data_IF_144802235375
#
_entry.id   IF_144802235375
#
_cell.length_a   1.000
_cell.length_b   1.000
_cell.length_c   1.000
_cell.angle_alpha   90.00
_cell.angle_beta   90.00
_cell.angle_gamma   90.00
#
_symmetry.space_group_name_H-M   'P 1'
#
loop_
_entity.id
_entity.type
_entity.pdbx_description
1 polymer ?
#
# COMPACT_ATOMS: atom_id res chain seq x y z
N UNK A 1 61.12 2.77 25.62
CA UNK A 1 59.51 3.20 26.19
C UNK A 1 58.40 4.03 25.01
N UNK A 2 57.86 3.29 24.10
CA UNK A 2 56.58 3.17 23.56
C UNK A 2 55.39 3.01 24.00
N UNK A 3 54.53 3.96 24.58
CA UNK A 3 53.43 3.84 25.34
C UNK A 3 52.14 3.27 23.97
N UNK A 4 51.69 2.30 24.17
CA UNK A 4 51.00 1.96 22.89
C UNK A 4 49.30 2.43 23.44
N UNK A 5 48.84 3.31 23.13
CA UNK A 5 47.36 3.63 23.63
C UNK A 5 45.98 3.12 22.55
N UNK A 6 45.58 2.40 23.24
CA UNK A 6 44.61 1.70 23.02
C UNK A 6 42.96 2.36 23.41
N UNK A 7 42.40 2.18 21.72
CA UNK A 7 41.71 3.07 21.52
C UNK A 7 40.66 2.32 21.53
N UNK A 8 39.47 2.11 22.68
CA UNK A 8 38.32 1.40 22.84
C UNK A 8 36.94 2.41 21.98
N UNK A 9 36.54 1.47 20.77
CA UNK A 9 35.61 1.72 20.59
C UNK A 9 34.36 1.86 21.24
N UNK A 10 33.68 2.61 21.77
CA UNK A 10 32.37 2.22 22.50
C UNK A 10 31.53 2.34 21.46
N UNK A 11 30.84 1.05 20.97
CA UNK A 11 29.57 1.36 19.95
C UNK A 11 28.16 1.13 21.22
N UNK A 12 27.63 2.40 20.81
CA UNK A 12 26.52 2.81 21.75
C UNK A 12 25.63 2.60 21.25
N UNK A 13 24.87 0.91 21.57
CA UNK A 13 23.56 0.68 21.28
C UNK A 13 22.68 0.97 21.69
N UNK A 14 21.89 1.52 20.88
CA UNK A 14 20.82 2.74 20.62
C UNK A 14 19.91 1.32 20.50
N UNK A 15 19.02 1.54 21.87
CA UNK A 15 18.04 0.61 22.34
C UNK A 15 16.69 1.50 21.98
N UNK A 16 16.25 1.33 20.49
CA UNK A 16 14.89 1.63 20.34
C UNK A 16 13.66 0.90 20.63
N UNK A 17 13.07 1.24 21.54
CA UNK A 17 11.60 0.91 22.50
C UNK A 17 11.14 0.88 21.22
N UNK A 18 10.84 0.30 20.77
CA UNK A 18 9.43 -0.42 19.88
C UNK A 18 8.18 0.02 20.66
N UNK A 19 7.40 1.16 20.22
CA UNK A 19 6.51 1.66 20.70
C UNK A 19 5.68 0.78 19.60
N UNK A 20 4.29 0.52 20.77
CA UNK A 20 3.26 -0.14 19.88
C UNK A 20 2.51 0.46 19.13
N UNK A 21 2.30 -0.27 17.90
CA UNK A 21 1.68 0.63 16.47
C UNK A 21 0.66 0.74 17.02
N UNK A 22 -0.06 2.28 16.72
CA UNK A 22 -1.93 2.05 16.78
C UNK A 22 -2.36 1.90 15.17
N UNK A 23 -3.43 0.74 15.63
CA UNK A 23 -4.20 0.69 14.91
C UNK A 23 -5.34 1.57 14.19
N UNK A 24 -4.96 2.49 12.82
CA UNK A 24 -5.41 3.50 11.92
C UNK A 24 -6.60 2.82 11.31
N UNK A 25 -7.99 2.56 11.68
CA UNK A 25 -9.27 2.18 10.76
C UNK A 25 -9.34 3.04 9.56
N UNK A 26 -9.46 2.81 8.33
CA UNK A 26 -9.78 3.56 7.17
C UNK A 26 -10.51 3.05 6.61
N UNK A 27 -11.83 3.86 6.81
CA UNK A 27 -13.52 3.33 6.33
C UNK A 27 -13.94 4.62 4.91
N UNK A 28 -13.08 4.92 4.72
CA UNK A 28 -13.18 6.44 3.56
C UNK A 28 -12.11 6.43 2.32
N UNK A 29 -12.64 7.03 1.09
CA UNK A 29 -11.57 7.54 0.06
C UNK A 29 -10.90 8.38 0.52
N UNK A 30 -9.70 8.34 -0.09
CA UNK A 30 -8.58 9.27 -0.30
C UNK A 30 -8.74 10.11 -0.91
N UNK A 31 -9.06 11.43 -0.95
CA UNK A 31 -9.36 12.73 -1.92
C UNK A 31 -8.85 13.19 -1.43
N UNK A 32 -7.52 13.88 -0.71
CA UNK A 32 -6.44 14.25 -0.62
C UNK A 32 -5.36 14.02 -0.38
N UNK A 33 -3.79 14.23 -0.60
CA UNK A 33 -2.94 14.23 -0.33
C UNK A 33 -2.80 13.42 1.08
N UNK A 34 -2.41 12.38 1.61
CA UNK A 34 -2.60 11.40 2.37
C UNK A 34 -1.02 10.73 3.36
N UNK A 35 -0.60 10.80 3.98
CA UNK A 35 0.63 10.63 4.61
C UNK A 35 0.77 9.37 5.88
N UNK A 36 0.40 7.97 5.32
CA UNK A 36 0.41 6.95 6.37
C UNK A 36 2.14 6.51 6.70
N UNK A 37 2.06 7.17 8.05
CA UNK A 37 3.06 6.56 8.46
C UNK A 37 3.71 5.35 9.54
N UNK A 38 4.70 5.15 9.97
CA UNK A 38 5.40 3.65 10.38
C UNK A 38 5.49 3.61 11.93
N UNK A 39 4.55 4.50 12.54
CA UNK A 39 4.57 4.30 14.02
C UNK A 39 2.42 3.74 13.65
N UNK A 40 1.90 3.66 12.66
CA UNK A 40 0.39 3.45 13.03
C UNK A 40 0.32 2.57 11.76
N UNK A 41 -0.42 1.04 12.42
CA UNK A 41 -0.47 0.26 11.12
C UNK A 41 -2.07 0.90 10.51
N UNK A 42 -2.28 0.45 9.07
CA UNK A 42 -3.23 0.91 8.62
C UNK A 42 -4.65 -0.20 8.28
N UNK A 43 -5.66 0.19 8.67
CA UNK A 43 -6.84 -1.38 8.45
C UNK A 43 -7.61 -0.63 7.48
N UNK A 44 -7.82 -1.26 6.53
CA UNK A 44 -8.60 -0.53 4.92
C UNK A 44 -9.84 -1.86 5.87
N UNK A 45 -10.95 -0.99 5.98
CA UNK A 45 -12.34 -1.51 5.95
C UNK A 45 -13.34 -1.50 5.14
N UNK A 46 -13.08 -1.99 3.82
CA UNK A 46 -13.77 -2.11 2.84
C UNK A 46 -12.55 -1.64 1.74
N UNK A 47 -13.07 -1.43 0.11
CA UNK A 47 -13.08 -1.43 -0.70
C UNK A 47 -12.14 0.01 -0.79
N UNK A 48 -10.94 1.01 -0.35
CA UNK A 48 -10.23 1.94 -0.34
C UNK A 48 -10.43 2.74 -1.64
N UNK A 49 -10.62 4.04 -1.97
CA UNK A 49 -10.11 4.59 -3.46
C UNK A 49 -9.35 5.75 -2.75
N UNK A 50 -8.13 5.91 -3.29
CA UNK A 50 -6.97 6.65 -3.64
C UNK A 50 -7.44 7.67 -4.83
N UNK A 51 -8.43 8.58 -5.12
CA UNK A 51 -9.11 9.10 -5.64
C UNK A 51 -9.10 10.97 -5.75
N UNK A 52 -9.45 11.23 -6.94
CA UNK A 52 -9.94 12.78 -7.06
C UNK A 52 -7.77 13.37 -7.31
N UNK A 53 -7.17 12.72 -7.97
CA UNK A 53 -6.49 13.39 -8.03
C UNK A 53 -4.83 13.21 -6.21
N UNK A 54 -5.24 12.57 -5.46
CA UNK A 54 -4.56 13.14 -4.31
C UNK A 54 -3.82 11.53 -4.70
N UNK A 55 -2.59 11.97 -4.22
CA UNK A 55 -1.63 11.17 -3.41
C UNK A 55 -1.29 10.55 -1.95
N UNK A 56 -1.17 9.18 -2.27
CA UNK A 56 -0.73 8.23 -1.42
C UNK A 56 0.54 8.04 -1.05
N UNK A 57 1.56 8.55 -0.01
CA UNK A 57 2.59 8.14 0.52
C UNK A 57 2.56 7.09 1.70
N UNK A 58 3.49 6.49 1.22
CA UNK A 58 3.73 5.06 2.59
C UNK A 58 4.97 5.50 2.98
N UNK A 59 5.11 5.24 4.96
CA UNK A 59 6.61 5.40 5.01
C UNK A 59 7.52 3.79 4.77
N UNK A 60 8.27 4.12 4.90
CA UNK A 60 9.25 2.49 5.17
C UNK A 60 9.03 2.01 6.06
N UNK A 61 8.58 0.70 6.27
CA UNK A 61 8.15 -0.18 7.37
C UNK A 61 6.38 0.32 7.60
N UNK A 62 5.71 0.38 7.48
CA UNK A 62 4.56 0.61 7.34
C UNK A 62 3.62 -0.09 6.75
N UNK A 63 3.25 -0.85 7.37
CA UNK A 63 1.91 -2.34 7.66
C UNK A 63 0.64 -1.96 7.04
N UNK A 64 0.03 -1.89 6.19
CA UNK A 64 -1.57 -1.77 5.59
C UNK A 64 -1.91 -3.69 5.71
N UNK A 65 -3.45 -3.68 6.30
CA UNK A 65 -3.97 -4.51 6.06
C UNK A 65 -5.41 -4.69 5.35
N UNK A 66 -6.11 -5.85 4.81
CA UNK A 66 -7.48 -6.01 4.49
C UNK A 66 -8.41 -6.39 5.54
N UNK A 67 -9.22 -5.61 6.30
CA UNK A 67 -10.30 -6.43 6.62
C UNK A 67 -11.10 -7.58 5.93
N UNK A 68 -11.11 -8.53 7.01
CA UNK A 68 -11.92 -9.76 6.37
C UNK A 68 -12.98 -9.29 6.09
N UNK A 69 -13.52 -9.79 4.06
CA UNK A 69 -14.27 -9.22 3.45
C UNK A 69 -14.51 -10.35 2.43
N UNK A 70 -15.41 -10.50 1.92
CA UNK A 70 -15.41 -11.30 0.72
C UNK A 70 -16.36 -11.55 -0.45
N UNK A 71 -15.73 -11.55 -1.54
CA UNK A 71 -16.35 -11.75 -3.04
C UNK A 71 -16.42 -9.82 -3.14
N UNK A 72 -17.36 -9.40 -3.03
CA UNK A 72 -17.97 -8.07 -3.46
C UNK A 72 -17.67 -7.06 -2.49
N UNK A 73 -17.80 -7.60 -1.15
CA UNK A 73 -16.93 -7.13 0.47
C UNK A 73 -15.56 -7.06 0.83
N UNK A 74 -15.00 -7.46 -0.27
CA UNK A 74 -13.50 -7.79 -0.09
C UNK A 74 -12.63 -6.08 0.36
N UNK A 75 -12.12 -6.15 1.20
CA UNK A 75 -11.15 -5.10 2.07
C UNK A 75 -10.40 -4.62 0.64
N UNK A 76 -9.74 -3.53 0.01
CA UNK A 76 -8.79 -3.38 -0.69
C UNK A 76 -8.28 -1.90 -1.27
N UNK A 77 -7.02 -1.65 -1.89
CA UNK A 77 -6.68 -0.67 -1.96
C UNK A 77 -6.83 -0.15 -3.83
N UNK A 78 -7.13 0.95 -3.89
CA UNK A 78 -7.54 1.04 -5.44
C UNK A 78 -7.28 2.78 -5.78
N UNK A 79 -5.96 2.61 -6.51
CA UNK A 79 -5.61 4.28 -6.94
C UNK A 79 -6.31 4.55 -8.29
N UNK A 80 -6.90 5.36 -8.55
CA UNK A 80 -7.65 6.21 -9.08
C UNK A 80 -6.60 6.56 -10.60
N UNK A 81 -7.25 6.82 -11.84
CA UNK A 81 -6.39 7.51 -12.76
C UNK A 81 -6.18 9.02 -12.41
N UNK A 82 -4.91 9.09 -12.31
CA UNK A 82 -4.69 10.46 -12.26
C UNK A 82 -4.22 10.90 -10.70
N UNK A 83 -4.95 9.96 -9.68
CA UNK A 83 -3.87 9.68 -8.58
C UNK A 83 -3.20 9.11 -8.09
N UNK A 84 -2.17 9.21 -7.08
CA UNK A 84 -0.72 8.04 -7.10
C UNK A 84 -0.48 7.38 -5.88
N UNK A 85 0.66 6.27 -6.21
CA UNK A 85 0.55 5.41 -4.85
C UNK A 85 2.20 5.73 -4.73
N UNK A 86 2.92 6.37 -3.65
CA UNK A 86 4.17 6.84 -3.09
C UNK A 86 4.23 5.99 -2.14
N UNK A 87 4.92 4.19 -2.29
CA UNK A 87 5.12 3.23 -1.62
C UNK A 87 6.32 2.94 -1.47
N UNK A 88 7.19 3.76 -0.93
CA UNK A 88 8.70 3.25 -0.91
C UNK A 88 9.33 3.11 0.57
N UNK A 89 9.36 2.04 0.62
CA UNK A 89 10.10 0.73 1.70
C UNK A 89 11.83 0.94 0.97
N UNK A 90 12.19 0.00 1.84
CA UNK A 90 13.71 -0.35 2.10
C UNK A 90 13.88 -2.01 2.20
N UNK A 91 15.18 -2.22 1.60
CA UNK A 91 15.55 -3.95 2.18
C UNK A 91 15.32 -4.16 3.70
N UNK A 92 15.70 -3.01 4.83
CA UNK A 92 15.67 -2.96 5.60
C UNK A 92 14.25 -3.03 6.75
N UNK A 93 13.74 -2.05 6.29
CA UNK A 93 12.25 -1.57 6.36
C UNK A 93 11.27 -1.74 5.26
N UNK A 94 11.06 -3.01 4.89
CA UNK A 94 10.05 -3.10 3.32
C UNK A 94 8.58 -2.69 3.88
N UNK A 95 7.85 -2.25 2.95
CA UNK A 95 6.45 -1.88 3.01
C UNK A 95 5.85 -3.45 3.62
N UNK A 96 4.75 -3.59 4.21
CA UNK A 96 3.33 -4.96 3.79
C UNK A 96 1.86 -4.40 4.14
N UNK A 97 1.87 -5.14 3.06
CA UNK A 97 0.60 -5.04 2.34
C UNK A 97 0.06 -6.61 3.00
N UNK A 98 -0.86 -6.93 3.87
CA UNK A 98 -1.58 -8.05 3.74
C UNK A 98 -3.08 -8.14 4.54
N UNK A 99 -3.30 -9.25 5.03
CA UNK A 99 -4.59 -9.54 5.71
C UNK A 99 -4.85 -9.38 7.26
N UNK A 100 -6.00 -8.74 7.14
CA UNK A 100 -6.02 -8.42 8.90
C UNK A 100 -5.81 -9.58 9.69
N UNK A 101 -5.97 -11.17 9.89
CA UNK A 101 -5.18 -11.91 10.41
C UNK A 101 -4.60 -12.92 9.34
N UNK A 102 -3.73 -12.32 9.47
CA UNK A 102 -2.00 -12.57 8.20
C UNK A 102 -1.47 -13.71 9.57
N UNK A 103 -2.00 -13.49 10.99
CA UNK A 103 -1.14 -14.42 12.10
C UNK A 103 -1.71 -15.76 11.98
N UNK A 104 -0.76 -17.10 11.25
CA UNK A 104 -1.16 -18.06 11.22
C UNK A 104 -1.40 -18.86 9.60
N UNK A 105 -1.49 -17.30 8.36
CA UNK A 105 -1.57 -17.17 7.14
C UNK A 105 -0.11 -18.05 7.25
N UNK A 106 -0.26 -18.94 5.67
CA UNK A 106 0.61 -19.47 4.70
C UNK A 106 0.53 -18.85 3.59
N UNK A 107 2.01 -19.23 2.80
CA UNK A 107 1.45 -19.10 1.02
C UNK A 107 0.79 -19.37 0.21
N UNK A 108 -0.19 -20.38 0.83
CA UNK A 108 -0.87 -21.46 0.23
C UNK A 108 -2.48 -20.90 0.68
N UNK A 109 -2.70 -19.96 1.90
CA UNK A 109 -3.86 -19.32 1.99
C UNK A 109 -3.98 -17.64 1.04
N UNK A 110 -4.61 -17.17 0.48
CA UNK A 110 -4.96 -16.63 -0.57
C UNK A 110 -6.50 -15.93 -0.81
N UNK A 111 -6.96 -14.73 -1.52
CA UNK A 111 -8.39 -14.43 -1.02
C UNK A 111 -8.62 -14.04 0.32
N UNK A 112 -7.52 -13.09 1.37
CA UNK A 112 -7.92 -13.37 2.18
C UNK A 112 -8.31 -11.91 2.21
N UNK A 113 -7.97 -11.20 1.12
CA UNK A 113 -8.06 -9.57 1.22
C UNK A 113 -8.06 -9.06 -0.63
N UNK A 114 -8.71 -8.11 -1.02
CA UNK A 114 -8.83 -7.73 -2.43
C UNK A 114 -7.37 -6.87 -2.81
N UNK A 115 -6.04 -6.94 -2.37
CA UNK A 115 -5.25 -6.27 -2.89
C UNK A 115 -5.03 -5.23 -2.87
N UNK A 116 -4.38 -4.76 -4.22
CA UNK A 116 -3.60 -3.14 -4.44
C UNK A 116 -3.83 -3.03 -5.94
N UNK A 117 -4.44 -2.25 -6.07
CA UNK A 117 -5.26 -2.34 -7.77
C UNK A 117 -4.82 -0.76 -8.00
N UNK A 118 -3.79 -0.69 -9.52
CA UNK A 118 -3.53 0.64 -9.32
C UNK A 118 -3.65 0.92 -11.37
N UNK A 119 -4.77 2.00 -11.43
CA UNK A 119 -5.60 2.34 -12.73
C UNK A 119 -4.65 3.55 -13.71
N UNK A 120 -3.88 3.03 -14.20
CA UNK A 120 -3.17 4.12 -14.80
C UNK A 120 -4.16 4.55 -16.36
N UNK A 121 -3.29 5.63 -17.29
CA UNK A 121 -3.77 6.80 -18.26
C UNK A 121 -2.79 6.18 -19.25
N UNK A 122 -2.14 5.06 -19.41
CA UNK A 122 -1.26 4.76 -20.06
C UNK A 122 -2.39 4.13 -21.57
N UNK A 123 -1.83 4.70 -22.81
CA UNK A 123 -2.10 3.14 -23.73
C UNK A 123 -2.41 1.96 -23.41
N UNK A 124 -3.53 1.22 -23.50
CA UNK A 124 -3.79 -0.23 -23.09
C UNK A 124 -4.15 -0.97 -24.66
N UNK A 125 -3.75 -2.26 -24.73
CA UNK A 125 -4.39 -2.95 -26.19
C UNK A 125 -5.68 -3.10 -26.42
N UNK A 126 -6.54 -2.49 -25.06
CA UNK A 126 -7.77 -2.47 -25.45
C UNK A 126 -8.79 -1.22 -26.59
N UNK A 127 -8.95 -1.12 -27.11
CA UNK A 127 -9.65 -0.17 -28.06
C UNK A 127 -10.26 1.11 -27.48
N UNK A 128 -10.47 1.04 -26.46
CA UNK A 128 -11.24 1.73 -25.47
C UNK A 128 -10.86 2.08 -24.26
N UNK A 129 -10.77 2.97 -23.44
CA UNK A 129 -10.89 3.04 -21.85
C UNK A 129 -11.32 1.56 -21.46
N UNK A 130 -11.27 0.77 -20.47
CA UNK A 130 -11.92 -0.47 -19.84
C UNK A 130 -12.11 -0.12 -18.62
N UNK A 131 -12.77 -0.91 -18.10
CA UNK A 131 -12.91 -0.89 -16.46
C UNK A 131 -12.45 -2.04 -15.79
N UNK A 132 -11.86 -1.83 -14.31
CA UNK A 132 -11.18 -3.03 -14.23
C UNK A 132 -12.41 -4.47 -13.45
N UNK A 133 -12.25 -5.59 -13.74
CA UNK A 133 -13.30 -6.45 -13.51
C UNK A 133 -13.67 -6.66 -12.02
N UNK A 134 -14.41 -6.92 -11.10
CA UNK A 134 -14.77 -7.09 -10.15
C UNK A 134 -14.90 -5.88 -9.09
N UNK A 135 -14.07 -4.33 -9.31
CA UNK A 135 -14.23 -3.76 -8.78
C UNK A 135 -15.57 -2.83 -9.40
N UNK A 136 -15.47 -2.55 -10.56
CA UNK A 136 -17.00 -2.63 -11.55
C UNK A 136 -17.96 -2.42 -10.77
N UNK A 137 -18.26 -3.86 -10.21
CA UNK A 137 -19.29 -4.72 -9.64
C UNK A 137 -19.64 -3.67 -8.08
N UNK A 138 -18.61 -3.44 -7.71
CA UNK A 138 -18.95 -2.67 -6.28
C UNK A 138 -19.17 -1.21 -6.92
N UNK A 139 -18.87 0.00 -7.55
CA UNK A 139 -19.04 1.04 -8.48
C UNK A 139 -19.15 0.73 -9.37
N UNK A 140 -20.23 2.00 -10.40
CA UNK A 140 -20.09 2.00 -11.56
C UNK A 140 -20.04 3.45 -12.05
N UNK A 141 -19.30 3.77 -11.21
CA UNK A 141 -18.64 5.10 -11.78
C UNK A 141 -17.25 4.81 -12.42
N UNK A 142 -16.99 5.20 -13.48
CA UNK A 142 -15.96 5.45 -14.47
C UNK A 142 -14.92 5.89 -13.68
N UNK A 143 -14.90 6.81 -13.21
CA UNK A 143 -14.04 7.82 -12.51
C UNK A 143 -12.48 6.96 -11.80
N UNK A 144 -13.34 5.89 -10.69
CA UNK A 144 -13.32 5.07 -9.66
C UNK A 144 -12.77 3.60 -10.30
N UNK A 145 -13.57 2.85 -11.65
CA UNK A 145 -13.09 1.68 -11.97
C UNK A 145 -12.28 1.70 -13.52
N UNK A 146 -12.28 2.78 -14.26
CA UNK A 146 -11.62 3.66 -15.19
C UNK A 146 -9.61 3.23 -15.34
N UNK A 147 -9.29 2.47 -16.04
CA UNK A 147 -7.98 2.25 -16.45
C UNK A 147 -7.99 2.38 -17.63
N UNK A 148 -6.28 2.90 -18.45
CA UNK A 148 -6.11 3.03 -19.82
C UNK A 148 -6.32 4.37 -20.27
N UNK A 149 -5.73 4.90 -21.54
CA UNK A 149 -6.37 6.22 -21.39
C UNK A 149 -4.94 6.58 -23.60
N UNK A 150 -4.93 7.36 -23.36
CA UNK A 150 -3.78 8.05 -24.56
C UNK A 150 -2.84 8.65 -23.92
N UNK A 151 -2.14 8.58 -22.44
CA UNK A 151 -1.06 9.11 -21.80
C UNK A 151 0.02 7.99 -21.44
N UNK A 152 0.63 8.07 -22.51
CA UNK A 152 1.81 7.07 -22.55
C UNK A 152 2.95 7.58 -21.41
N UNK A 153 2.56 8.93 -20.99
CA UNK A 153 3.61 9.49 -19.71
C UNK A 153 3.14 9.59 -18.71
N UNK A 154 1.64 8.75 -18.32
CA UNK A 154 1.42 8.81 -17.08
C UNK A 154 2.60 8.12 -16.42
N UNK A 155 2.47 9.04 -14.74
CA UNK A 155 3.12 8.21 -13.44
C UNK A 155 2.34 7.95 -12.22
N UNK A 156 1.76 6.86 -11.97
CA UNK A 156 0.75 6.65 -10.64
C UNK A 156 1.97 5.99 -9.42
N UNK A 157 2.81 6.71 -9.38
CA UNK A 157 3.78 6.57 -8.72
C UNK A 157 4.77 5.46 -8.24
N UNK A 158 5.70 5.30 -6.90
CA UNK A 158 6.35 4.12 -7.03
C UNK A 158 5.87 3.32 -5.93
N UNK A 159 5.96 1.70 -6.51
CA UNK A 159 6.05 0.18 -5.40
C UNK A 159 7.65 0.00 -5.54
N UNK A 160 8.45 0.20 -4.35
CA UNK A 160 9.90 -0.18 -4.11
C UNK A 160 10.02 -1.11 -2.37
N UNK A 161 10.50 -1.83 -2.32
CA UNK A 161 10.74 -3.00 -1.57
C UNK A 161 9.36 -2.79 -0.74
N UNK A 162 8.37 -3.40 -1.43
CA UNK A 162 7.05 -4.01 -1.21
C UNK A 162 7.03 -5.45 -1.45
N UNK A 163 5.76 -6.03 0.41
CA UNK A 163 5.53 -7.37 0.68
C UNK A 163 3.67 -7.01 0.42
N UNK A 164 3.38 -7.69 -0.84
CA UNK A 164 2.16 -7.83 -0.76
C UNK A 164 1.72 -9.42 -0.87
N UNK A 165 0.77 -10.00 0.31
CA UNK A 165 0.89 -11.14 0.80
C UNK A 165 -0.54 -11.29 0.52
N UNK A 166 -1.19 -12.90 0.49
CA UNK A 166 -2.72 -13.54 0.81
C UNK A 166 -3.77 -12.78 -0.12
N UNK A 167 -3.80 -12.11 -0.97
CA UNK A 167 -4.67 -11.27 -2.45
C UNK A 167 -4.47 -13.26 -3.02
#
# INVERSE_FOLDING_TARGET
MKKATLLIAAFLSMSFLAMAQTTVTVSSNITTDTEWTADNEYLLDGMIFVTEGADLYIEAGTTVRGAEGQDLDASGLVVTRGSRLFAEGTAETPIVFTAENDEGLTKDDVGEWGGVIILGRASTNNTVEATIEGVNEITDDPALVGYGGDNDMDDSGVLRYVSIRHT
#
